data_IF_247329154254
#
_entry.id   IF_247329154254
#
_cell.length_a   1.000
_cell.length_b   1.000
_cell.length_c   1.000
_cell.angle_alpha   90.00
_cell.angle_beta   90.00
_cell.angle_gamma   90.00
#
_symmetry.space_group_name_H-M   'P 1'
#
loop_
_entity.id
_entity.type
_entity.pdbx_description
1 polymer ?
#
# COMPACT_ATOMS: atom_id res chain seq x y z
N UNK A 1 14.47 -8.80 -13.43
CA UNK A 1 13.49 -8.64 -14.30
C UNK A 1 12.25 -7.55 -14.13
N UNK A 2 11.82 -6.50 -15.16
CA UNK A 2 10.64 -5.68 -14.83
C UNK A 2 9.44 -6.18 -14.99
N UNK A 3 8.99 -6.80 -14.59
CA UNK A 3 7.62 -6.70 -14.75
C UNK A 3 6.36 -5.91 -15.93
N UNK A 4 5.86 -6.18 -16.86
CA UNK A 4 4.81 -4.74 -17.13
C UNK A 4 3.24 -4.78 -15.95
N UNK A 5 3.46 -5.87 -15.98
CA UNK A 5 1.95 -6.08 -15.66
C UNK A 5 1.56 -7.17 -13.88
N UNK A 6 0.40 -7.68 -13.70
CA UNK A 6 0.12 -8.63 -12.82
C UNK A 6 0.37 -10.41 -13.34
N UNK A 7 -0.45 -9.84 -14.77
CA UNK A 7 -0.29 -11.07 -15.28
C UNK A 7 0.88 -11.72 -16.18
N UNK A 8 1.97 -10.90 -16.51
CA UNK A 8 3.53 -11.44 -16.73
C UNK A 8 4.09 -11.67 -15.23
N UNK A 9 3.54 -11.28 -14.28
CA UNK A 9 3.61 -11.89 -12.82
C UNK A 9 3.29 -13.21 -12.52
N UNK A 10 2.04 -13.22 -12.86
CA UNK A 10 1.31 -14.75 -12.48
C UNK A 10 2.07 -15.97 -13.66
N UNK A 11 2.63 -15.67 -14.77
CA UNK A 11 3.02 -16.17 -15.95
C UNK A 11 4.72 -16.57 -15.16
N UNK A 12 5.04 -15.56 -14.46
CA UNK A 12 6.17 -15.92 -13.78
C UNK A 12 6.30 -17.22 -12.71
N UNK A 13 5.27 -16.99 -11.81
CA UNK A 13 4.81 -17.72 -10.55
C UNK A 13 4.93 -19.22 -11.54
N UNK A 14 4.13 -19.48 -12.47
CA UNK A 14 3.92 -20.55 -12.88
C UNK A 14 5.10 -21.33 -12.94
N UNK A 15 5.65 -20.34 -14.22
CA UNK A 15 7.31 -21.15 -14.92
C UNK A 15 8.07 -21.62 -13.93
N UNK A 16 7.93 -20.24 -12.32
CA UNK A 16 8.91 -21.31 -11.17
C UNK A 16 8.65 -22.16 -10.32
N UNK A 17 7.02 -22.55 -10.57
CA UNK A 17 6.47 -23.18 -9.83
C UNK A 17 6.14 -22.69 -8.37
N UNK A 18 5.64 -21.79 -8.31
CA UNK A 18 5.09 -21.12 -7.32
C UNK A 18 4.02 -20.32 -7.04
N UNK A 19 3.31 -20.94 -8.21
CA UNK A 19 1.58 -20.95 -8.50
C UNK A 19 1.08 -21.80 -8.93
N UNK A 20 -0.08 -22.27 -7.71
CA UNK A 20 -1.37 -23.05 -8.23
C UNK A 20 -3.01 -22.41 -8.33
N UNK A 21 -2.89 -23.46 -9.74
CA UNK A 21 -4.86 -22.91 -9.91
C UNK A 21 -5.47 -23.35 -9.37
N UNK A 22 -6.08 -22.96 -8.73
CA UNK A 22 -7.45 -23.79 -8.46
C UNK A 22 -8.53 -23.12 -8.89
N UNK A 23 -9.19 -24.66 -9.85
CA UNK A 23 -10.30 -24.56 -10.61
C UNK A 23 -11.88 -25.39 -9.81
N UNK A 24 -11.31 -25.52 -8.49
CA UNK A 24 -13.09 -25.76 -7.95
C UNK A 24 -13.82 -24.70 -7.21
N UNK A 25 -14.97 -24.60 -7.55
CA UNK A 25 -15.79 -23.31 -7.19
C UNK A 25 -15.76 -23.16 -5.70
N UNK A 26 -15.36 -21.97 -5.12
CA UNK A 26 -15.06 -21.49 -4.04
C UNK A 26 -15.38 -19.95 -3.41
N UNK A 27 -16.33 -19.48 -2.48
CA UNK A 27 -16.43 -18.79 -2.26
C UNK A 27 -15.95 -17.49 -1.80
N UNK A 28 -15.73 -16.26 -2.38
CA UNK A 28 -15.14 -14.68 -1.46
C UNK A 28 -15.19 -14.89 -0.42
N UNK A 29 -16.56 -15.18 0.29
CA UNK A 29 -17.11 -15.22 2.04
C UNK A 29 -16.18 -16.82 2.39
N UNK A 30 -15.32 -16.16 3.28
CA UNK A 30 -14.62 -17.18 4.13
C UNK A 30 -13.52 -18.04 3.34
N UNK A 31 -13.85 -18.73 2.46
CA UNK A 31 -13.24 -20.14 1.85
C UNK A 31 -12.53 -19.90 0.79
N UNK A 32 -12.20 -18.97 0.47
CA UNK A 32 -10.98 -17.75 -0.02
C UNK A 32 -10.05 -17.97 1.21
N UNK A 33 -9.57 -17.37 2.50
CA UNK A 33 -9.23 -16.76 3.45
C UNK A 33 -9.24 -18.27 4.10
N UNK A 34 -9.75 -19.14 4.32
CA UNK A 34 -9.20 -20.66 4.84
C UNK A 34 -8.73 -21.32 4.14
N UNK A 35 -8.55 -21.54 2.54
CA UNK A 35 -7.43 -22.21 2.03
C UNK A 35 -6.23 -21.03 1.92
N UNK A 36 -5.97 -19.98 1.87
CA UNK A 36 -4.97 -19.28 1.71
C UNK A 36 -4.24 -19.12 3.42
N UNK A 37 -5.03 -19.31 3.84
CA UNK A 37 -4.46 -19.13 5.46
C UNK A 37 -3.66 -20.93 5.87
N UNK A 38 -4.39 -21.53 5.43
CA UNK A 38 -3.42 -22.96 5.96
C UNK A 38 -2.72 -22.82 4.69
N UNK A 39 -2.67 -22.75 3.09
CA UNK A 39 -1.62 -22.76 2.79
C UNK A 39 -0.28 -21.75 2.85
N UNK A 40 -0.89 -21.10 3.18
CA UNK A 40 0.47 -20.03 3.83
C UNK A 40 1.22 -20.88 4.98
N UNK A 41 0.80 -21.16 5.76
CA UNK A 41 1.69 -21.74 6.89
C UNK A 41 2.11 -23.50 6.66
N UNK A 42 1.55 -24.06 5.19
CA UNK A 42 2.31 -25.44 5.37
C UNK A 42 4.16 -24.86 5.85
N UNK A 43 4.21 -26.13 6.37
CA UNK A 43 5.86 -26.66 6.41
C UNK A 43 5.97 -27.58 5.66
N UNK A 44 7.67 -27.28 5.04
CA UNK A 44 8.42 -28.25 4.31
C UNK A 44 7.74 -29.93 4.29
N UNK A 45 7.55 -30.33 5.65
CA UNK A 45 6.93 -31.75 5.32
C UNK A 45 5.70 -31.91 4.44
N UNK A 46 4.63 -31.09 4.58
CA UNK A 46 3.57 -31.35 4.44
C UNK A 46 3.20 -31.02 3.04
N UNK A 47 3.98 -29.91 2.35
CA UNK A 47 4.50 -29.86 1.15
C UNK A 47 4.43 -30.96 0.46
N UNK A 48 5.31 -31.80 0.74
CA UNK A 48 6.21 -33.30 0.33
C UNK A 48 5.27 -34.16 0.13
N UNK A 49 4.06 -34.56 1.20
CA UNK A 49 3.19 -35.10 1.17
C UNK A 49 2.02 -35.52 0.47
N UNK A 50 1.84 -34.26 -0.25
CA UNK A 50 0.70 -34.22 -1.42
C UNK A 50 1.13 -34.37 -2.60
N UNK A 51 2.24 -35.16 -3.02
CA UNK A 51 2.85 -35.23 -4.56
C UNK A 51 3.06 -34.36 -5.40
N UNK A 52 2.88 -32.86 -5.00
CA UNK A 52 3.34 -32.06 -5.87
C UNK A 52 4.85 -31.37 -6.07
N UNK A 53 5.08 -31.10 -7.17
CA UNK A 53 6.62 -30.68 -7.22
C UNK A 53 6.40 -28.98 -6.86
N UNK A 54 5.75 -28.92 -5.76
CA UNK A 54 5.40 -27.95 -5.19
C UNK A 54 6.94 -26.95 -4.51
N UNK A 55 7.87 -26.36 -4.76
CA UNK A 55 8.59 -25.88 -4.56
C UNK A 55 9.23 -25.90 -2.70
N UNK A 56 9.89 -26.49 -2.07
CA UNK A 56 10.42 -26.90 -0.96
C UNK A 56 10.40 -25.30 -0.42
N UNK A 57 9.59 -24.49 0.13
CA UNK A 57 9.38 -22.90 0.21
C UNK A 57 8.28 -23.17 1.45
N UNK A 58 9.15 -22.48 2.35
CA UNK A 58 7.99 -22.48 3.59
C UNK A 58 7.34 -20.82 3.33
N UNK A 59 5.68 -20.83 3.69
CA UNK A 59 4.43 -19.98 2.91
C UNK A 59 4.11 -20.64 1.76
N UNK A 60 4.31 -21.77 1.53
CA UNK A 60 2.79 -22.19 -0.10
C UNK A 60 3.29 -21.56 -1.14
N UNK A 61 2.31 -22.11 -1.91
CA UNK A 61 2.70 -21.22 -3.23
C UNK A 61 1.43 -20.16 -3.25
N UNK A 62 1.56 -19.04 -3.99
CA UNK A 62 0.76 -18.12 -5.00
C UNK A 62 -0.46 -19.26 -5.11
N UNK A 63 -1.68 -18.35 -4.98
CA UNK A 63 -3.21 -19.23 -5.67
C UNK A 63 -3.71 -18.32 -6.71
N UNK A 64 -4.23 -18.51 -7.63
CA UNK A 64 -4.92 -18.25 -8.68
C UNK A 64 -6.25 -18.94 -8.63
N UNK A 65 -7.34 -18.58 -8.11
CA UNK A 65 -8.78 -18.95 -8.15
C UNK A 65 -9.32 -18.99 -8.98
N UNK A 66 -9.70 -19.71 -10.40
CA UNK A 66 -10.42 -19.41 -11.24
C UNK A 66 -11.92 -19.55 -11.52
N UNK A 67 -12.57 -20.04 -10.33
CA UNK A 67 -13.98 -20.26 -10.49
C UNK A 67 -14.33 -19.89 -9.45
N UNK A 68 -14.79 -18.67 -9.17
CA UNK A 68 -15.32 -17.58 -7.87
C UNK A 68 -16.53 -17.87 -7.44
N UNK A 69 -17.23 -18.07 -6.73
CA UNK A 69 -18.75 -18.60 -6.51
C UNK A 69 -19.19 -17.03 -6.66
N UNK A 70 -20.32 -17.17 -7.46
CA UNK A 70 -20.96 -16.17 -8.08
C UNK A 70 -20.34 -14.80 -8.79
N UNK A 71 -18.75 -15.16 -9.18
CA UNK A 71 -18.33 -14.59 -10.52
C UNK A 71 -17.76 -14.73 -11.65
N UNK A 72 -18.38 -15.53 -12.30
CA UNK A 72 -17.59 -16.48 -13.34
C UNK A 72 -16.59 -15.60 -13.98
N UNK A 73 -16.98 -14.52 -14.34
CA UNK A 73 -15.98 -14.17 -14.94
C UNK A 73 -14.69 -13.49 -14.12
N UNK A 74 -14.47 -13.76 -13.21
CA UNK A 74 -13.14 -13.29 -12.13
C UNK A 74 -12.69 -14.09 -11.61
N UNK A 75 -11.22 -13.89 -11.50
CA UNK A 75 -10.63 -14.49 -10.90
C UNK A 75 -9.75 -13.97 -9.73
N UNK A 76 -9.64 -14.33 -8.74
CA UNK A 76 -8.53 -13.97 -8.08
C UNK A 76 -7.33 -14.76 -7.71
N UNK A 77 -6.13 -13.47 -7.48
CA UNK A 77 -4.85 -14.26 -6.90
C UNK A 77 -4.34 -14.01 -5.20
N UNK A 78 -3.77 -14.91 -4.64
CA UNK A 78 -3.62 -14.98 -3.29
C UNK A 78 -2.38 -15.17 -2.86
N UNK A 79 -1.80 -14.54 -1.85
CA UNK A 79 -0.48 -15.30 -1.46
C UNK A 79 0.80 -15.14 -2.34
N UNK A 80 0.70 -14.24 -3.07
CA UNK A 80 1.17 -13.39 -4.61
C UNK A 80 2.99 -13.54 -3.51
N UNK A 81 3.37 -12.96 -2.33
CA UNK A 81 4.47 -12.08 -1.69
C UNK A 81 4.78 -13.64 -0.56
N UNK A 82 4.05 -14.51 -0.52
CA UNK A 82 4.02 -15.40 0.80
C UNK A 82 5.11 -15.66 0.93
N UNK A 83 6.43 -15.64 0.10
CA UNK A 83 8.07 -16.30 0.57
C UNK A 83 8.89 -15.60 0.08
N UNK A 84 10.25 -15.43 0.99
CA UNK A 84 11.13 -14.63 0.71
C UNK A 84 11.59 -14.87 -0.97
N UNK A 85 11.48 -16.17 -1.55
CA UNK A 85 11.73 -16.37 -2.73
C UNK A 85 10.50 -16.11 -3.80
N UNK A 86 9.42 -15.93 -3.34
CA UNK A 86 8.60 -15.19 -4.19
C UNK A 86 8.76 -13.65 -3.75
N UNK A 87 9.46 -12.98 -3.19
CA UNK A 87 9.73 -11.19 -3.16
C UNK A 87 10.78 -11.23 -3.81
N UNK A 88 12.08 -11.79 -4.00
CA UNK A 88 12.99 -11.94 -4.42
C UNK A 88 12.66 -11.84 -6.00
N UNK A 89 11.76 -13.12 -6.22
CA UNK A 89 11.39 -13.02 -7.81
C UNK A 89 10.68 -12.04 -8.24
N UNK A 90 10.09 -11.09 -7.49
CA UNK A 90 8.93 -9.58 -7.57
C UNK A 90 9.47 -8.57 -7.87
N UNK A 91 10.83 -8.54 -6.98
CA UNK A 91 11.85 -7.57 -6.95
C UNK A 91 12.74 -7.54 -7.92
N UNK A 92 12.87 -8.94 -9.11
CA UNK A 92 13.72 -9.42 -10.32
C UNK A 92 15.40 -9.16 -9.55
N UNK A 93 15.73 -9.99 -8.20
CA UNK A 93 16.84 -10.30 -7.60
C UNK A 93 16.66 -11.84 -7.17
N UNK A 94 17.79 -12.08 -7.53
CA UNK A 94 17.79 -13.81 -6.32
C UNK A 94 18.02 -13.72 -5.17
N UNK A 95 18.66 -12.90 -4.31
CA UNK A 95 18.18 -12.60 -2.77
C UNK A 95 17.90 -10.75 -2.81
N UNK A 96 17.34 -10.86 -1.40
CA UNK A 96 16.64 -9.13 -1.20
C UNK A 96 17.64 -8.06 -0.69
N UNK A 97 19.19 -8.69 -0.44
CA UNK A 97 20.30 -7.80 -0.15
C UNK A 97 21.10 -7.91 -1.26
N UNK A 98 20.36 -7.94 -2.89
CA UNK A 98 20.94 -7.32 -3.72
C UNK A 98 20.84 -6.11 -3.87
N UNK A 99 19.23 -5.75 -3.49
CA UNK A 99 18.77 -4.43 -3.11
C UNK A 99 19.59 -3.44 -2.67
N UNK A 100 19.47 -3.94 -0.97
CA UNK A 100 20.32 -3.20 -0.13
C UNK A 100 21.73 -2.66 -0.78
N UNK A 101 22.78 -3.87 -1.66
CA UNK A 101 23.47 -3.50 -2.08
C UNK A 101 23.41 -2.50 -2.66
N UNK A 102 22.83 -2.43 -3.67
CA UNK A 102 22.33 -1.18 -5.18
C UNK A 102 22.37 -0.11 -4.10
N UNK A 103 21.54 0.06 -3.37
CA UNK A 103 20.82 0.88 -2.58
C UNK A 103 22.11 1.58 -1.72
N UNK A 104 23.20 0.42 -1.19
CA UNK A 104 24.75 1.44 -0.66
C UNK A 104 25.38 1.92 -1.36
N UNK A 105 25.43 1.22 -2.97
CA UNK A 105 26.53 1.99 -3.85
C UNK A 105 25.78 2.58 -4.41
N UNK A 106 24.55 3.21 -4.65
CA UNK A 106 24.02 4.85 -4.87
C UNK A 106 24.51 5.79 -3.61
N UNK A 107 24.22 5.22 -2.22
CA UNK A 107 24.68 6.16 -1.23
C UNK A 107 26.30 6.44 -1.02
N UNK A 108 27.37 5.55 -1.90
CA UNK A 108 28.48 5.62 -1.85
C UNK A 108 28.87 6.47 -2.75
N UNK A 109 28.20 6.82 -3.40
CA UNK A 109 28.52 7.78 -5.00
C UNK A 109 29.26 9.19 -4.43
N UNK A 110 30.37 9.25 -4.56
CA UNK A 110 31.16 10.55 -4.14
C UNK A 110 31.03 11.59 -4.85
N UNK A 111 30.66 12.70 -4.93
CA UNK A 111 30.95 13.33 -5.80
C UNK A 111 31.88 13.44 -6.78
N UNK A 112 31.59 13.36 -8.52
CA UNK A 112 32.57 13.08 -9.57
C UNK A 112 33.52 14.50 -9.07
N UNK A 113 35.03 13.49 -9.14
CA UNK A 113 36.18 14.44 -9.25
C UNK A 113 35.77 14.97 -10.89
N UNK A 114 36.92 16.32 -9.98
CA UNK A 114 36.86 16.95 -11.76
C UNK A 114 37.22 16.77 -13.48
N UNK A 115 37.60 15.23 -13.09
CA UNK A 115 38.35 14.72 -14.67
C UNK A 115 36.89 14.10 -14.79
N UNK A 116 36.77 14.17 -16.52
CA UNK A 116 36.20 13.69 -17.76
C UNK A 116 35.62 12.43 -17.26
N UNK A 117 36.77 11.37 -16.94
CA UNK A 117 36.62 9.70 -16.74
C UNK A 117 35.92 9.34 -15.31
N UNK A 118 36.01 10.27 -14.69
CA UNK A 118 35.03 10.11 -13.50
C UNK A 118 33.66 10.85 -13.85
N UNK A 119 33.16 11.38 -14.24
CA UNK A 119 31.78 11.63 -14.53
C UNK A 119 31.28 10.84 -15.42
N UNK A 120 31.89 10.19 -16.22
CA UNK A 120 31.42 9.13 -17.39
C UNK A 120 31.47 7.29 -16.87
N UNK A 121 31.90 7.32 -15.82
CA UNK A 121 31.79 6.03 -14.81
C UNK A 121 30.59 6.36 -13.62
N UNK A 122 29.94 7.24 -13.71
CA UNK A 122 28.91 7.54 -13.27
C UNK A 122 27.41 7.82 -13.80
N UNK A 123 27.61 7.67 -15.24
CA UNK A 123 26.83 7.69 -16.37
C UNK A 123 25.50 6.33 -15.81
N UNK A 124 26.25 4.76 -15.68
CA UNK A 124 25.32 4.11 -15.61
C UNK A 124 24.60 3.88 -14.55
N UNK A 125 25.03 4.44 -13.62
CA UNK A 125 24.14 4.97 -12.17
C UNK A 125 22.99 5.60 -12.15
N UNK A 126 23.75 7.01 -13.07
CA UNK A 126 22.52 8.11 -13.01
C UNK A 126 21.77 7.62 -14.25
N UNK A 127 22.06 6.87 -15.25
CA UNK A 127 21.42 6.26 -15.99
C UNK A 127 20.03 5.51 -15.48
N UNK A 128 20.42 4.63 -14.31
CA UNK A 128 19.32 3.98 -13.54
C UNK A 128 18.67 4.76 -12.70
N UNK A 129 18.91 5.70 -11.85
CA UNK A 129 18.08 6.63 -11.56
C UNK A 129 17.07 7.53 -12.35
N UNK A 130 17.68 7.92 -13.65
CA UNK A 130 16.60 8.59 -14.75
C UNK A 130 15.13 7.57 -15.26
N UNK A 131 15.92 6.34 -15.41
CA UNK A 131 14.83 5.40 -16.06
C UNK A 131 14.16 4.57 -14.33
N UNK A 132 14.28 5.40 -13.49
CA UNK A 132 12.69 5.16 -12.38
C UNK A 132 11.97 6.08 -12.51
N UNK A 133 12.08 7.87 -13.02
CA UNK A 133 11.14 8.23 -12.99
C UNK A 133 9.90 7.71 -14.16
N UNK A 134 8.68 8.23 -13.03
CA UNK A 134 7.30 7.56 -13.81
C UNK A 134 7.26 8.03 -14.97
N UNK A 135 6.48 7.40 -16.00
CA UNK A 135 6.44 7.72 -17.47
C UNK A 135 4.73 7.92 -17.65
N UNK A 136 4.62 9.09 -17.61
CA UNK A 136 3.16 9.18 -18.62
C UNK A 136 2.64 8.69 -19.64
N UNK A 137 2.02 7.60 -20.04
CA UNK A 137 1.12 7.51 -21.47
C UNK A 137 -0.37 7.87 -21.33
N UNK A 138 -0.58 7.73 -22.79
CA UNK A 138 -1.93 7.93 -23.36
C UNK A 138 -3.55 6.70 -23.11
N UNK A 139 -4.27 7.44 -22.92
CA UNK A 139 -5.35 6.87 -22.27
C UNK A 139 -5.46 5.09 -23.34
N UNK A 140 -5.28 5.57 -24.10
CA UNK A 140 -5.30 4.12 -25.46
C UNK A 140 -4.08 3.34 -25.35
N UNK A 141 -3.02 3.62 -24.18
CA UNK A 141 -2.36 2.77 -24.30
C UNK A 141 -2.02 2.00 -22.74
N UNK A 142 -2.73 2.66 -22.22
CA UNK A 142 -3.54 2.12 -20.49
C UNK A 142 -4.24 0.60 -20.60
N UNK A 143 -3.77 -0.44 -20.29
CA UNK A 143 -4.45 -1.58 -20.12
C UNK A 143 -5.73 -1.06 -18.82
N UNK A 144 -5.36 -0.64 -18.02
CA UNK A 144 -6.38 -0.04 -16.85
C UNK A 144 -8.11 0.21 -17.28
N UNK A 145 -7.54 0.93 -18.87
CA UNK A 145 -9.04 2.00 -19.52
C UNK A 145 -9.38 1.02 -20.67
N UNK A 146 -9.06 0.00 -20.42
CA UNK A 146 -10.05 -1.17 -21.28
C UNK A 146 -11.49 -0.84 -21.44
N UNK A 147 -12.16 -1.20 -19.71
CA UNK A 147 -12.98 -0.84 -19.76
C UNK A 147 -13.48 0.32 -18.91
N UNK A 148 -14.31 1.88 -18.88
CA UNK A 148 -14.65 2.48 -18.80
C UNK A 148 -15.92 2.67 -18.14
N UNK A 149 -16.31 2.85 -16.40
CA UNK A 149 -17.95 2.85 -16.27
C UNK A 149 -17.75 3.76 -15.30
N UNK A 150 -18.34 5.13 -15.90
CA UNK A 150 -18.80 6.94 -15.12
C UNK A 150 -19.78 6.45 -14.75
N UNK A 151 -20.88 5.61 -15.15
CA UNK A 151 -22.15 5.37 -14.84
C UNK A 151 -22.60 3.68 -14.30
N UNK A 152 -23.02 3.71 -13.38
CA UNK A 152 -23.83 2.30 -13.43
C UNK A 152 -23.02 1.06 -13.18
N UNK A 153 -21.68 1.65 -12.13
CA UNK A 153 -20.85 0.98 -11.58
C UNK A 153 -21.05 0.21 -9.88
N UNK A 154 -20.70 -0.55 -9.61
CA UNK A 154 -21.11 -1.27 -8.80
C UNK A 154 -19.58 -2.06 -8.25
N UNK A 155 -19.11 -1.52 -6.68
CA UNK A 155 -18.05 -2.64 -5.95
C UNK A 155 -18.42 -4.15 -6.26
N UNK A 156 -19.90 -4.56 -5.93
CA UNK A 156 -20.09 -5.74 -6.16
C UNK A 156 -19.97 -6.63 -6.95
N UNK A 157 -19.27 -6.10 -8.45
CA UNK A 157 -19.24 -6.35 -9.36
C UNK A 157 -18.06 -7.45 -9.24
N UNK A 158 -17.04 -6.92 -8.40
CA UNK A 158 -15.85 -7.37 -7.93
C UNK A 158 -16.02 -9.07 -6.86
N UNK A 159 -15.31 -9.99 -6.88
CA UNK A 159 -15.58 -10.52 -6.08
C UNK A 159 -14.48 -9.95 -4.47
N UNK A 160 -14.76 -9.05 -4.03
CA UNK A 160 -14.18 -8.69 -2.72
C UNK A 160 -14.40 -9.21 -1.55
N UNK A 161 -13.11 -9.80 -0.72
CA UNK A 161 -13.23 -10.89 -0.05
C UNK A 161 -13.76 -10.51 1.84
N UNK A 162 -15.04 -11.18 2.44
CA UNK A 162 -14.64 -11.65 3.48
C UNK A 162 -14.21 -12.29 4.30
N UNK A 163 -12.78 -11.91 4.80
CA UNK A 163 -12.27 -12.90 4.95
C UNK A 163 -12.10 -13.07 6.61
N UNK A 164 -12.50 -13.12 7.63
CA UNK A 164 -12.76 -13.71 9.06
C UNK A 164 -14.25 -13.44 9.03
N UNK A 165 -14.69 -14.61 10.12
CA UNK A 165 -15.97 -14.62 10.38
C UNK A 165 -16.56 -13.31 11.36
N UNK A 166 -15.66 -12.46 11.93
CA UNK A 166 -16.23 -11.25 12.45
C UNK A 166 -16.15 -10.14 11.93
N UNK A 167 -15.29 -10.04 10.69
CA UNK A 167 -14.98 -9.04 9.81
C UNK A 167 -16.88 -7.98 9.86
N UNK A 168 -16.53 -6.70 9.59
CA UNK A 168 -17.35 -6.24 10.04
C UNK A 168 -17.82 -5.63 8.39
N UNK A 169 -17.70 -6.55 7.56
CA UNK A 169 -18.08 -6.83 6.78
C UNK A 169 -16.64 -7.08 4.93
N UNK A 170 -17.22 -7.05 3.75
CA UNK A 170 -15.58 -7.43 2.76
C UNK A 170 -15.45 -6.21 2.62
N UNK A 171 -13.66 -6.44 2.45
CA UNK A 171 -12.71 -5.08 2.48
C UNK A 171 -11.58 -5.30 1.20
N UNK A 172 -11.60 -4.49 0.95
CA UNK A 172 -10.24 -4.12 0.01
C UNK A 172 -8.40 -4.43 0.99
N UNK A 173 -7.94 -5.65 0.35
CA UNK A 173 -7.30 -5.92 1.48
C UNK A 173 -5.65 -5.29 0.82
N UNK A 174 -5.06 -5.41 -0.47
CA UNK A 174 -4.09 -5.07 -1.65
C UNK A 174 -4.39 -4.02 -2.22
N UNK A 175 -4.94 -2.91 -1.89
CA UNK A 175 -4.84 -1.42 -2.74
C UNK A 175 -4.15 -0.86 -3.12
N UNK A 176 -3.25 -0.17 -4.02
CA UNK A 176 -2.42 1.11 -4.01
C UNK A 176 -3.44 2.41 -4.06
N UNK A 177 -3.38 3.05 -2.76
CA UNK A 177 -3.84 4.30 -2.76
C UNK A 177 -3.19 5.15 -3.09
N UNK A 178 -3.70 6.14 -4.16
CA UNK A 178 -2.91 7.58 -4.44
C UNK A 178 -3.55 8.31 -3.74
N UNK A 179 -3.10 9.92 -3.41
CA UNK A 179 -3.54 11.14 -2.87
C UNK A 179 -2.50 11.78 -3.38
N UNK A 180 -2.55 13.38 -3.34
CA UNK A 180 -2.04 14.44 -3.78
C UNK A 180 -2.05 15.00 -2.20
N UNK A 181 -1.28 15.90 -1.76
CA UNK A 181 -0.48 17.02 -0.80
C UNK A 181 -1.46 18.18 -1.13
N UNK A 182 -2.54 18.65 -0.83
CA UNK A 182 -3.69 19.84 -1.06
C UNK A 182 -2.63 21.15 -1.03
N UNK A 183 -1.61 21.42 -0.55
CA UNK A 183 -0.75 22.24 -0.22
C UNK A 183 0.38 22.01 -1.47
N UNK A 184 1.50 20.70 -1.14
CA UNK A 184 2.09 21.06 -2.61
C UNK A 184 2.16 20.30 -3.99
N UNK A 185 0.66 19.90 -3.86
CA UNK A 185 0.97 18.87 -5.11
C UNK A 185 1.28 17.74 -4.93
N UNK A 186 2.28 17.51 -4.10
CA UNK A 186 2.99 16.02 -4.10
C UNK A 186 1.92 14.40 -4.33
N UNK A 187 2.32 13.63 -4.89
CA UNK A 187 1.71 12.66 -4.59
C UNK A 187 2.06 11.66 -3.83
N UNK A 188 1.61 10.50 -3.50
CA UNK A 188 1.80 9.69 -2.59
C UNK A 188 0.74 8.35 -2.54
N UNK A 189 1.39 7.28 -2.71
CA UNK A 189 1.26 6.10 -3.06
C UNK A 189 0.95 5.30 -1.79
N UNK A 190 -0.02 5.05 -1.06
CA UNK A 190 0.29 3.67 0.21
C UNK A 190 -1.15 2.73 0.42
N UNK A 191 -0.56 1.58 1.15
CA UNK A 191 -1.38 0.67 1.32
C UNK A 191 -2.52 0.63 2.22
N UNK A 192 -3.77 1.28 2.06
CA UNK A 192 -4.48 0.91 3.50
C UNK A 192 -6.05 0.02 2.87
N UNK A 193 -6.34 -0.58 4.04
CA UNK A 193 -7.46 -1.24 3.51
C UNK A 193 -8.77 -0.46 3.76
N UNK A 194 -9.46 -1.19 3.08
CA UNK A 194 -10.82 -0.24 2.78
C UNK A 194 -11.91 -1.45 2.83
N UNK A 195 -13.03 -1.04 3.97
CA UNK A 195 -14.38 -1.41 4.16
C UNK A 195 -15.38 -1.42 3.12
N UNK A 196 -16.32 -2.62 2.47
CA UNK A 196 -16.89 -1.73 1.46
C UNK A 196 -18.24 -1.61 2.12
N UNK A 197 -18.71 -0.52 1.96
CA UNK A 197 -20.18 -0.03 3.00
C UNK A 197 -21.47 -0.71 2.16
N UNK A 198 -21.19 0.00 0.19
CA UNK A 198 -22.17 -0.33 -0.46
C UNK A 198 -21.40 -1.06 -1.92
N UNK A 199 -22.36 -0.36 -3.21
CA UNK A 199 -21.65 -0.77 -4.19
C UNK A 199 -21.21 0.71 -4.59
N UNK A 200 -20.75 1.83 -3.77
CA UNK A 200 -20.38 3.35 -4.05
C UNK A 200 -19.25 3.37 -3.35
N UNK A 201 -19.80 2.58 -1.80
CA UNK A 201 -18.69 3.79 -0.89
C UNK A 201 -18.32 2.84 0.40
N UNK A 202 -17.17 3.20 0.38
CA UNK A 202 -16.01 2.41 1.24
C UNK A 202 -15.49 3.36 2.45
N UNK A 203 -15.27 2.89 3.71
CA UNK A 203 -14.51 3.09 4.43
C UNK A 203 -12.82 3.14 3.60
N UNK A 204 -12.17 4.33 4.63
CA UNK A 204 -10.56 4.13 3.92
C UNK A 204 -9.99 5.01 5.47
N UNK A 205 -9.39 3.63 5.75
CA UNK A 205 -8.71 3.26 7.24
C UNK A 205 -6.98 4.05 7.07
N UNK A 206 -6.88 5.13 6.84
CA UNK A 206 -6.17 6.13 7.24
C UNK A 206 -5.84 6.18 8.76
N UNK A 207 -4.71 5.45 8.89
CA UNK A 207 -3.80 5.58 10.33
C UNK A 207 -3.34 6.99 10.18
N UNK A 208 -3.19 7.48 11.63
CA UNK A 208 -2.97 8.78 12.11
C UNK A 208 -1.57 9.08 11.61
N UNK A 209 -0.66 8.27 11.44
CA UNK A 209 0.85 8.49 11.35
C UNK A 209 0.80 8.46 9.73
N UNK A 210 0.11 8.15 8.89
CA UNK A 210 0.54 7.32 7.50
C UNK A 210 -0.08 8.88 6.48
N UNK A 211 1.18 8.93 5.75
CA UNK A 211 0.79 10.17 4.48
C UNK A 211 -0.71 10.67 4.41
N UNK A 212 -1.79 9.74 3.57
CA UNK A 212 -2.48 10.06 3.52
C UNK A 212 -3.55 10.59 4.34
N UNK A 213 -3.18 9.92 5.40
CA UNK A 213 -3.57 10.90 7.03
C UNK A 213 -3.40 11.88 7.12
N UNK A 214 -2.40 12.44 6.68
CA UNK A 214 -1.29 13.65 6.46
C UNK A 214 -2.68 14.86 5.87
N UNK A 215 -2.50 14.19 4.01
CA UNK A 215 -3.15 14.87 3.15
C UNK A 215 -4.16 15.34 3.86
N UNK A 216 -5.00 14.55 4.25
CA UNK A 216 -6.39 14.52 4.61
C UNK A 216 -6.71 15.58 6.01
N UNK A 217 -5.71 15.68 6.77
CA UNK A 217 -6.01 16.89 7.77
C UNK A 217 -5.59 17.93 7.23
N UNK A 218 -4.29 17.64 6.41
CA UNK A 218 -3.82 19.48 5.55
C UNK A 218 -5.67 20.19 4.99
N UNK A 219 -6.03 19.03 3.67
CA UNK A 219 -7.23 19.40 3.19
C UNK A 219 -8.01 20.31 4.27
N UNK A 220 -8.23 19.55 5.75
CA UNK A 220 -9.18 19.82 6.49
C UNK A 220 -8.70 21.42 6.94
N UNK A 221 -7.68 21.37 7.05
CA UNK A 221 -6.87 23.00 7.42
C UNK A 221 -7.53 24.12 6.69
N UNK A 222 -6.94 23.91 5.36
CA UNK A 222 -7.29 24.07 4.19
C UNK A 222 -8.94 25.02 4.24
N UNK A 223 -10.05 23.90 4.15
CA UNK A 223 -10.81 24.29 3.71
C UNK A 223 -11.26 25.14 5.20
N UNK A 224 -10.92 25.16 6.57
CA UNK A 224 -11.39 25.60 7.76
C UNK A 224 -10.63 27.28 7.63
N UNK A 225 -9.43 27.15 7.27
CA UNK A 225 -8.94 28.63 7.16
C UNK A 225 -9.41 29.25 5.99
N UNK A 226 -9.56 29.34 4.90
CA UNK A 226 -10.48 29.49 3.91
C UNK A 226 -11.68 30.26 4.04
N UNK A 227 -12.47 29.36 5.39
CA UNK A 227 -14.24 29.97 5.49
C UNK A 227 -13.82 30.81 6.51
N UNK A 228 -12.51 30.85 7.48
CA UNK A 228 -12.04 32.06 8.20
C UNK A 228 -11.78 32.93 7.47
N UNK A 229 -11.20 33.41 6.37
CA UNK A 229 -10.63 34.60 5.36
C UNK A 229 -11.96 35.09 5.00
N UNK A 230 -13.21 34.33 4.41
CA UNK A 230 -14.07 34.80 4.03
C UNK A 230 -14.94 35.50 5.34
N UNK A 231 -14.81 34.55 6.53
CA UNK A 231 -15.52 35.80 7.42
C UNK A 231 -15.26 36.91 8.06
N UNK A 232 -13.68 37.16 7.64
CA UNK A 232 -13.03 38.46 8.24
C UNK A 232 -12.72 39.44 7.58
N UNK A 233 -14.02 39.13 6.15
CA UNK A 233 -14.38 39.77 5.02
C UNK A 233 -15.63 40.49 5.13
N UNK A 234 -16.54 40.07 6.04
CA UNK A 234 -17.68 40.51 6.39
C UNK A 234 -18.38 40.56 7.71
N UNK A 235 -17.36 40.11 8.78
CA UNK A 235 -18.16 40.23 10.38
C UNK A 235 -16.97 40.37 11.27
N UNK A 236 -17.38 40.62 12.23
CA UNK A 236 -16.45 41.03 13.81
C UNK A 236 -15.53 39.89 14.03
N UNK A 237 -14.04 40.45 14.21
CA UNK A 237 -13.13 39.60 14.82
C UNK A 237 -13.65 38.48 15.91
N UNK A 238 -13.76 37.08 16.20
CA UNK A 238 -13.74 36.58 17.56
C UNK A 238 -12.94 35.16 17.51
N UNK A 239 -12.78 34.88 18.64
CA UNK A 239 -11.48 33.88 18.70
C UNK A 239 -11.98 32.30 18.14
N UNK A 240 -10.86 31.86 18.25
CA UNK A 240 -10.67 30.70 17.74
C UNK A 240 -11.24 29.48 18.36
N UNK A 241 -11.49 28.43 17.23
CA UNK A 241 -12.41 27.12 17.19
C UNK A 241 -11.98 26.07 17.47
N UNK A 242 -12.85 25.14 18.28
CA UNK A 242 -12.14 23.89 18.18
C UNK A 242 -13.46 22.94 17.33
N UNK A 243 -13.38 21.78 17.07
CA UNK A 243 -14.14 20.70 15.90
C UNK A 243 -14.09 19.56 16.97
N UNK A 244 -15.56 19.28 17.54
CA UNK A 244 -15.91 18.52 18.00
C UNK A 244 -17.42 17.84 17.17
N UNK A 245 -17.50 16.36 17.55
CA UNK A 245 -18.33 15.84 16.97
C UNK A 245 -19.27 15.10 17.95
N UNK A 246 -20.38 15.43 18.41
CA UNK A 246 -21.41 14.92 18.98
C UNK A 246 -22.56 13.97 18.28
N UNK A 247 -23.54 12.90 19.07
CA UNK A 247 -24.28 12.05 18.62
C UNK A 247 -25.30 12.38 18.53
N UNK A 248 -25.08 13.88 18.41
CA UNK A 248 -26.65 15.07 17.61
C UNK A 248 -26.15 15.35 16.32
N UNK A 249 -25.19 14.73 15.78
CA UNK A 249 -25.32 15.26 14.28
C UNK A 249 -24.25 17.22 13.90
N UNK A 250 -24.06 17.19 14.74
CA UNK A 250 -23.52 19.13 15.31
C UNK A 250 -21.86 19.06 14.62
N UNK A 251 -21.17 18.42 15.19
CA UNK A 251 -19.74 18.74 14.71
C UNK A 251 -18.22 17.88 15.28
N UNK A 252 -17.79 17.78 14.46
CA UNK A 252 -16.40 16.73 14.38
C UNK A 252 -15.49 17.24 14.92
N UNK A 253 -14.73 16.61 16.06
CA UNK A 253 -13.59 16.68 16.74
C UNK A 253 -12.25 15.99 15.37
N UNK A 254 -11.52 16.63 15.37
CA UNK A 254 -9.95 15.85 15.19
C UNK A 254 -9.65 15.66 16.16
N UNK A 255 -9.14 14.15 16.62
CA UNK A 255 -8.46 13.58 17.76
C UNK A 255 -7.39 13.67 17.22
N UNK A 256 -6.30 14.85 17.63
CA UNK A 256 -5.19 14.70 18.04
C UNK A 256 -4.03 15.55 17.38
N UNK A 257 -3.35 16.13 18.50
CA UNK A 257 -2.60 16.56 19.02
C UNK A 257 -2.77 17.40 19.87
N UNK A 258 -1.55 17.34 20.71
CA UNK A 258 -1.76 17.81 21.94
C UNK A 258 -2.29 19.54 21.81
N UNK A 259 -3.79 19.42 22.41
CA UNK A 259 -4.52 20.91 22.98
C UNK A 259 -3.81 22.11 22.24
N UNK A 260 -4.14 22.24 20.72
CA UNK A 260 -3.64 23.60 20.20
C UNK A 260 -5.08 23.72 19.56
N UNK A 261 -5.72 24.78 20.07
CA UNK A 261 -7.05 25.26 19.69
C UNK A 261 -7.16 25.96 17.94
N UNK A 262 -7.75 24.36 17.14
CA UNK A 262 -8.35 24.22 16.12
C UNK A 262 -9.85 24.92 16.34
N UNK A 263 -10.47 25.57 15.13
CA UNK A 263 -11.44 26.36 15.11
C UNK A 263 -12.90 25.12 15.01
N UNK A 264 -13.72 24.96 16.16
CA UNK A 264 -14.87 24.23 15.69
C UNK A 264 -15.91 24.91 14.46
N UNK A 265 -15.97 23.91 13.60
CA UNK A 265 -16.70 24.56 12.04
C UNK A 265 -17.55 23.49 12.23
N UNK A 266 -18.69 23.99 11.84
CA UNK A 266 -20.05 23.30 11.77
C UNK A 266 -19.66 22.23 10.33
N UNK A 267 -19.90 20.91 10.33
CA UNK A 267 -20.25 20.01 9.36
C UNK A 267 -20.93 20.78 7.87
N UNK A 268 -22.05 21.43 8.42
CA UNK A 268 -22.45 22.33 7.34
C UNK A 268 -21.31 22.78 6.23
N UNK A 269 -20.30 23.42 6.77
CA UNK A 269 -19.78 24.56 6.08
C UNK A 269 -18.40 23.57 5.69
N UNK A 270 -18.53 22.31 5.84
CA UNK A 270 -17.32 21.53 5.13
C UNK A 270 -18.01 20.75 3.76
N UNK A 271 -18.99 20.98 3.99
CA UNK A 271 -19.78 19.93 2.81
C UNK A 271 -19.39 20.43 1.22
N UNK A 272 -19.27 19.59 0.27
CA UNK A 272 -18.66 19.90 -0.73
C UNK A 272 -17.09 20.01 -0.58
N UNK A 273 -16.33 20.10 0.28
CA UNK A 273 -14.81 19.92 0.17
C UNK A 273 -14.53 18.93 0.14
N UNK A 274 -13.52 18.45 -0.49
CA UNK A 274 -13.26 16.93 -1.25
C UNK A 274 -11.69 17.03 -1.31
N UNK A 275 -11.09 15.26 -0.66
CA UNK A 275 -9.68 15.18 -1.48
C UNK A 275 -9.86 14.21 -2.47
N UNK A 276 -9.25 14.66 -3.27
CA UNK A 276 -9.19 13.30 -4.73
C UNK A 276 -8.65 12.33 -4.23
N UNK A 277 -9.34 11.20 -4.27
CA UNK A 277 -8.30 9.88 -4.47
C UNK A 277 -8.85 8.82 -5.58
N UNK A 278 -7.71 7.84 -5.81
CA UNK A 278 -7.57 6.62 -6.73
C UNK A 278 -7.05 5.53 -6.01
N UNK A 279 -7.75 4.76 -6.48
CA UNK A 279 -7.00 3.15 -5.82
C UNK A 279 -6.84 2.25 -7.25
N UNK A 280 -5.35 1.37 -7.21
CA UNK A 280 -5.10 0.55 -7.83
C UNK A 280 -4.97 -0.29 -7.70
N UNK A 281 -5.55 -1.78 -8.29
CA UNK A 281 -5.70 -3.21 -7.64
C UNK A 281 -4.91 -3.62 -8.64
N UNK A 282 -4.12 -5.10 -8.62
CA UNK A 282 -3.82 -5.67 -9.42
C UNK A 282 -2.43 -5.15 -9.89
N UNK A 283 -1.79 -4.20 -9.57
CA UNK A 283 -0.43 -3.78 -10.64
C UNK A 283 0.66 -4.54 -10.25
N UNK A 284 1.51 -4.40 -11.10
CA UNK A 284 2.99 -5.36 -11.33
C UNK A 284 3.59 -5.20 -9.53
N UNK A 285 4.10 -6.17 -9.21
CA UNK A 285 4.52 -6.40 -8.00
C UNK A 285 5.16 -6.15 -7.37
N UNK A 286 6.54 -5.32 -8.23
CA UNK A 286 6.99 -4.03 -7.53
C UNK A 286 6.29 -2.65 -7.25
N UNK A 287 5.58 -2.53 -8.04
CA UNK A 287 4.53 -1.19 -7.52
C UNK A 287 3.65 -1.44 -6.34
N UNK A 288 3.33 -2.95 -6.38
CA UNK A 288 2.32 -3.79 -5.23
C UNK A 288 3.18 -3.09 -3.66
N UNK A 289 4.46 -3.46 -4.33
CA UNK A 289 5.49 -3.77 -2.72
C UNK A 289 5.76 -2.10 -2.56
N UNK A 290 6.38 -1.30 -3.76
CA UNK A 290 5.95 0.30 -3.26
C UNK A 290 5.43 0.79 -2.37
N UNK A 291 4.05 0.46 -2.85
CA UNK A 291 2.98 1.23 -1.70
C UNK A 291 2.93 0.96 -0.03
N UNK A 292 3.23 -0.57 0.19
CA UNK A 292 4.11 -0.63 1.67
C UNK A 292 5.65 0.07 2.27
N UNK A 293 6.34 0.41 1.26
CA UNK A 293 7.42 0.77 1.49
C UNK A 293 7.50 2.18 2.40
N UNK A 294 8.14 1.73 3.89
CA UNK A 294 8.06 3.13 4.65
C UNK A 294 9.35 4.13 3.94
N UNK A 295 8.48 5.24 2.58
CA UNK A 295 9.50 5.98 1.75
C UNK A 295 9.69 7.06 2.70
N UNK A 296 10.22 7.88 2.77
CA UNK A 296 10.74 9.78 3.17
C UNK A 296 9.59 10.37 2.55
N UNK A 297 9.11 11.30 3.14
CA UNK A 297 7.98 12.32 2.28
C UNK A 297 8.14 12.96 1.05
N UNK A 298 9.66 12.75 0.80
CA UNK A 298 10.25 13.79 -0.32
C UNK A 298 10.60 12.78 -1.68
N UNK A 299 10.26 11.70 -1.17
CA UNK A 299 10.03 10.21 -2.25
C UNK A 299 8.66 9.79 -2.90
N UNK A 300 8.30 9.88 -4.30
CA UNK A 300 7.06 9.62 -4.65
C UNK A 300 7.55 7.76 -5.30
N UNK A 301 6.43 7.63 -4.54
CA UNK A 301 6.51 5.83 -4.57
C UNK A 301 6.90 5.07 -5.90
N UNK A 302 6.59 5.67 -6.69
CA UNK A 302 6.28 5.52 -8.38
C UNK A 302 7.68 5.75 -8.64
N UNK A 303 8.99 6.23 -8.18
CA UNK A 303 10.33 6.67 -8.04
C UNK A 303 11.06 5.31 -7.62
N UNK A 304 10.35 4.53 -6.72
CA UNK A 304 10.54 3.17 -5.79
C UNK A 304 10.51 2.45 -6.41
N UNK A 305 9.10 2.13 -6.76
CA UNK A 305 8.76 0.93 -7.93
C UNK A 305 9.77 1.13 -9.40
N UNK A 306 10.23 1.88 -9.71
CA UNK A 306 10.85 2.43 -11.15
C UNK A 306 12.38 1.44 -10.52
N UNK A 307 12.70 2.29 -9.66
CA UNK A 307 13.81 1.57 -9.22
C UNK A 307 14.31 -0.42 -8.77
N UNK A 308 13.35 -0.44 -7.89
CA UNK A 308 13.27 -1.82 -8.00
C UNK A 308 13.16 -2.50 -9.45
N UNK A 309 12.22 -1.81 -9.97
CA UNK A 309 11.61 -2.64 -11.44
C UNK A 309 13.13 -2.52 -12.10
N UNK A 310 13.90 -1.60 -12.17
CA UNK A 310 14.93 -1.26 -12.84
C UNK A 310 14.36 -0.72 -14.35
N UNK A 311 13.09 -0.22 -14.54
CA UNK A 311 12.16 0.62 -15.52
C UNK A 311 11.50 1.64 -15.15
N UNK A 312 11.07 2.68 -15.37
CA UNK A 312 9.82 3.44 -15.34
C UNK A 312 8.66 2.97 -15.15
N UNK A 313 7.65 3.13 -14.07
CA UNK A 313 6.36 2.72 -14.18
C UNK A 313 5.35 3.64 -14.65
N UNK A 314 4.85 3.25 -15.66
CA UNK A 314 3.54 4.08 -16.74
C UNK A 314 2.43 4.23 -16.22
N UNK A 315 2.30 5.35 -16.14
CA UNK A 315 1.23 5.88 -15.73
C UNK A 315 0.02 6.85 -16.06
N UNK A 316 -0.58 6.99 -16.37
CA UNK A 316 -2.18 7.27 -17.17
C UNK A 316 -3.25 8.15 -15.73
N UNK A 317 -3.49 9.03 -16.88
CA UNK A 317 -4.33 10.03 -16.35
C UNK A 317 -5.67 9.41 -15.55
N UNK A 318 -6.29 9.84 -14.61
CA UNK A 318 -7.87 9.40 -14.31
C UNK A 318 -8.54 9.62 -14.82
N UNK A 319 -10.18 9.37 -15.10
CA UNK A 319 -11.11 9.97 -15.94
C UNK A 319 -11.53 11.14 -15.24
N UNK A 320 -11.94 10.97 -13.71
CA UNK A 320 -12.60 12.14 -13.36
C UNK A 320 -12.21 12.51 -11.71
N UNK A 321 -10.68 12.67 -11.77
CA UNK A 321 -10.18 13.00 -10.61
C UNK A 321 -8.46 13.55 -11.00
N UNK A 322 -8.00 14.38 -10.80
CA UNK A 322 -6.52 14.75 -11.25
C UNK A 322 -5.60 14.43 -10.40
N UNK A 323 -5.50 12.87 -10.52
CA UNK A 323 -4.58 11.97 -10.38
C UNK A 323 -3.98 10.90 -11.28
N UNK A 324 -2.62 10.56 -11.20
CA UNK A 324 -2.53 9.37 -12.05
C UNK A 324 -2.90 8.05 -11.57
N UNK A 325 -2.72 6.97 -12.56
CA UNK A 325 -2.86 5.57 -11.62
C UNK A 325 -1.67 4.81 -12.54
N UNK A 326 -1.24 3.56 -12.40
CA UNK A 326 -0.41 2.24 -12.93
C UNK A 326 -1.13 2.49 -13.81
N UNK A 327 -0.72 2.65 -15.24
CA UNK A 327 -1.35 2.28 -16.06
C UNK A 327 -2.07 0.82 -16.83
N UNK A 328 -1.37 -0.20 -16.26
CA UNK A 328 -1.61 -1.56 -16.28
C UNK A 328 -2.28 -2.56 -15.49
N UNK A 329 -2.63 -1.50 -14.21
CA UNK A 329 -3.33 -1.87 -12.93
C UNK A 329 -4.98 -3.07 -13.81
N UNK A 330 -5.06 -3.95 -12.83
CA UNK A 330 -5.92 -4.84 -13.33
C UNK A 330 -7.49 -3.83 -13.43
N UNK A 331 -7.87 -3.19 -12.53
CA UNK A 331 -8.52 -2.37 -11.78
C UNK A 331 -8.65 -1.39 -11.25
N UNK A 332 -8.98 -0.10 -11.33
CA UNK A 332 -8.37 1.38 -10.59
C UNK A 332 -9.73 2.03 -10.49
N UNK A 333 -10.14 2.61 -9.35
CA UNK A 333 -11.37 3.16 -8.54
C UNK A 333 -10.82 4.22 -8.41
N UNK A 334 -11.67 5.22 -8.87
CA UNK A 334 -11.85 6.86 -9.18
C UNK A 334 -12.89 7.01 -8.13
N UNK A 335 -12.37 8.53 -7.33
CA UNK A 335 -12.90 9.10 -6.63
C UNK A 335 -12.87 10.00 -5.34
N UNK A 336 -13.41 10.44 -4.22
CA UNK A 336 -12.94 11.25 -3.32
C UNK A 336 -13.58 10.86 -2.39
N UNK A 337 -13.16 11.63 -0.94
CA UNK A 337 -13.86 11.31 0.25
C UNK A 337 -13.70 13.45 0.58
N UNK A 338 -14.97 13.17 1.39
CA UNK A 338 -15.73 14.28 1.80
C UNK A 338 -15.26 14.30 3.11
N UNK A 339 -14.44 16.08 2.95
CA UNK A 339 -13.94 16.24 4.27
C UNK A 339 -14.60 16.48 5.56
N UNK A 340 -14.55 15.37 6.52
CA UNK A 340 -15.46 15.82 7.48
C UNK A 340 -16.67 14.50 7.73
N UNK A 341 -17.01 13.97 6.92
CA UNK A 341 -17.66 12.57 6.96
C UNK A 341 -16.67 11.36 7.19
N UNK A 342 -16.87 11.03 8.47
CA UNK A 342 -16.40 9.69 8.94
C UNK A 342 -17.97 9.10 9.33
N UNK A 343 -17.48 6.92 8.44
CA UNK A 343 -18.59 6.13 9.07
C UNK A 343 -17.69 5.04 9.66
N UNK A 344 -18.29 4.45 10.65
CA UNK A 344 -17.65 3.34 11.35
C UNK A 344 -17.19 2.13 10.91
N UNK A 345 -16.15 1.54 10.82
CA UNK A 345 -15.20 1.04 10.09
C UNK A 345 -14.58 -0.47 10.88
N UNK A 346 -14.43 -1.22 10.27
CA UNK A 346 -14.60 -2.74 11.25
C UNK A 346 -15.88 -3.30 12.11
N UNK A 347 -15.37 -4.48 12.78
CA UNK A 347 -14.04 -5.17 12.90
C UNK A 347 -13.30 -5.69 11.72
N UNK A 348 -12.10 -5.74 11.88
CA UNK A 348 -11.51 -6.45 10.95
C UNK A 348 -10.10 -7.25 11.19
N UNK A 349 -10.35 -8.35 11.04
CA UNK A 349 -9.20 -9.73 11.58
C UNK A 349 -7.59 -9.43 10.82
N UNK A 350 -6.95 -8.60 12.04
CA UNK A 350 -5.66 -8.07 11.75
C UNK A 350 -4.53 -8.82 11.69
N UNK A 351 -3.60 -8.33 11.05
CA UNK A 351 -2.04 -9.22 11.09
C UNK A 351 -1.13 -9.23 12.63
N UNK A 352 -1.86 -9.16 13.90
CA UNK A 352 -1.47 -9.81 14.63
C UNK A 352 -2.09 -11.02 15.40
N UNK A 353 -2.77 -11.51 14.17
CA UNK A 353 -4.42 -12.62 15.06
C UNK A 353 -5.08 -12.41 15.55
N UNK A 354 -5.42 -10.72 15.79
CA UNK A 354 -6.60 -10.86 16.84
C UNK A 354 -7.27 -9.49 16.00
N UNK A 355 -8.62 -9.33 16.12
CA UNK A 355 -9.79 -8.38 15.85
C UNK A 355 -8.72 -6.94 16.18
N UNK A 356 -9.48 -5.91 15.00
CA UNK A 356 -8.99 -4.36 16.00
C UNK A 356 -10.50 -3.95 15.64
N UNK A 357 -10.54 -3.19 16.53
CA UNK A 357 -11.93 -2.62 17.12
C UNK A 357 -12.61 -1.45 16.06
N UNK A 358 -14.00 -1.38 15.75
CA UNK A 358 -14.91 -0.40 14.99
C UNK A 358 -13.69 1.14 15.49
N UNK A 359 -13.32 1.66 14.55
CA UNK A 359 -13.82 2.98 14.40
C UNK A 359 -13.91 3.81 13.68
N UNK A 360 -14.04 5.09 14.02
CA UNK A 360 -14.46 6.17 12.65
C UNK A 360 -13.29 6.45 11.62
N UNK A 361 -13.61 6.33 10.32
CA UNK A 361 -12.57 6.53 9.33
C UNK A 361 -13.79 7.36 8.33
N UNK A 362 -12.78 8.07 7.44
CA UNK A 362 -13.06 8.79 6.36
C UNK A 362 -14.05 7.90 5.32
N UNK A 363 -15.23 8.56 4.51
CA UNK A 363 -15.98 7.56 3.45
C UNK A 363 -15.43 7.95 2.40
N UNK A 364 -14.82 7.15 1.73
CA UNK A 364 -14.89 7.34 0.45
C UNK A 364 -15.31 6.67 -0.76
N UNK A 365 -15.95 7.75 -1.50
CA UNK A 365 -17.02 7.99 -2.59
C UNK A 365 -16.51 7.59 -4.23
N UNK A 366 -17.07 6.81 -5.06
CA UNK A 366 -16.32 5.97 -6.31
C UNK A 366 -17.22 6.97 -7.03
N UNK A 367 -16.45 8.04 -8.60
CA UNK A 367 -16.98 8.44 -9.54
C UNK A 367 -16.75 7.57 -10.67
N UNK A 368 -16.08 6.41 -10.58
CA UNK A 368 -15.96 5.92 -11.56
C UNK A 368 -14.95 5.06 -11.27
N UNK A 369 -15.44 3.71 -12.55
CA UNK A 369 -14.76 2.29 -12.41
C UNK A 369 -13.82 2.22 -13.43
N UNK A 370 -12.29 1.74 -13.57
CA UNK A 370 -11.74 1.49 -14.97
C UNK A 370 -10.98 0.26 -14.59
N UNK A 371 -11.40 -0.63 -15.49
CA UNK A 371 -10.42 -1.78 -15.68
C UNK A 371 -10.55 -3.11 -17.20
N UNK A 372 -9.44 -3.70 -16.57
CA UNK A 372 -8.76 -4.80 -17.85
C UNK A 372 -9.93 -5.21 -18.05
N UNK A 373 -10.77 -6.49 -19.11
CA UNK A 373 -11.10 -7.03 -19.99
C UNK A 373 -10.93 -8.25 -19.10
N UNK A 374 -11.49 -8.99 -18.45
CA UNK A 374 -11.18 -9.85 -17.23
C UNK A 374 -10.81 -9.73 -16.16
N UNK A 375 -11.01 -8.87 -15.45
CA UNK A 375 -9.59 -8.61 -14.44
C UNK A 375 -9.25 -9.59 -13.27
N UNK A 376 -8.66 -9.76 -12.93
CA UNK A 376 -8.03 -10.90 -11.53
C UNK A 376 -7.84 -9.74 -10.70
N UNK A 377 -8.72 -9.96 -9.54
CA UNK A 377 -8.53 -9.20 -8.33
C UNK A 377 -7.35 -9.41 -7.59
N UNK A 378 -6.53 -8.98 -7.38
CA UNK A 378 -5.42 -9.03 -6.17
C UNK A 378 -5.93 -8.61 -5.11
N UNK A 379 -5.70 -9.78 -3.87
CA UNK A 379 -6.16 -9.64 -2.76
C UNK A 379 -5.34 -10.07 -1.80
N UNK A 380 -4.59 -9.92 -0.30
CA UNK A 380 -3.72 -10.28 0.04
C UNK A 380 -4.94 -10.74 1.52
N UNK A 381 -4.81 -11.56 3.00
CA UNK A 381 -5.32 -11.69 3.93
C UNK A 381 -4.10 -11.48 5.12
N UNK A 382 -4.32 -11.35 5.79
CA UNK A 382 -3.55 -10.65 7.55
C UNK A 382 -4.29 -11.81 8.37
N UNK A 383 -3.39 -11.70 9.43
CA UNK A 383 -3.81 -12.73 10.23
C UNK A 383 -2.78 -12.86 11.59
N UNK A 384 -2.94 -13.95 11.92
CA UNK A 384 -1.69 -14.58 12.97
C UNK A 384 -0.50 -15.46 11.87
N UNK A 385 0.45 -14.51 12.16
CA UNK A 385 1.59 -15.35 11.53
C UNK A 385 1.81 -16.07 11.37
N UNK A 386 2.65 -16.91 10.36
CA UNK A 386 3.34 -16.26 9.21
C UNK A 386 2.03 -15.97 7.79
N UNK A 387 1.88 -15.10 7.21
CA UNK A 387 1.42 -14.22 6.36
C UNK A 387 2.16 -13.54 5.06
N UNK A 388 1.22 -13.36 4.23
CA UNK A 388 2.30 -12.77 3.08
C UNK A 388 2.70 -11.12 3.54
N UNK A 389 2.23 -11.00 4.87
CA UNK A 389 2.58 -9.04 4.90
C UNK A 389 3.97 -9.25 5.30
N UNK A 390 4.22 -10.52 6.34
CA UNK A 390 5.62 -10.97 6.93
C UNK A 390 6.88 -11.07 6.18
N UNK A 391 6.31 -11.68 5.00
CA UNK A 391 7.47 -11.73 3.74
C UNK A 391 7.88 -10.40 3.47
N UNK A 392 6.80 -9.21 2.99
CA UNK A 392 6.62 -7.95 2.95
C UNK A 392 7.58 -6.98 3.83
N UNK A 393 7.18 -7.01 4.83
CA UNK A 393 8.34 -6.89 6.30
C UNK A 393 9.66 -7.58 6.42
N UNK A 394 9.82 -8.24 5.82
CA UNK A 394 10.99 -9.12 5.80
C UNK A 394 11.97 -8.57 4.55
N UNK A 395 11.42 -8.23 3.28
CA UNK A 395 12.06 -7.34 2.36
C UNK A 395 12.16 -5.96 2.92
N UNK A 396 11.19 -5.13 3.83
CA UNK A 396 11.50 -3.32 3.61
C UNK A 396 12.74 -4.16 4.88
N UNK A 397 12.47 -5.10 6.24
CA UNK A 397 13.94 -5.25 6.88
C UNK A 397 15.06 -4.37 6.03
N UNK A 398 15.40 -5.97 5.01
CA UNK A 398 16.83 -6.01 4.30
C UNK A 398 17.11 -4.74 3.29
N UNK A 399 16.03 -4.21 2.74
CA UNK A 399 16.23 -3.01 1.56
C UNK A 399 16.89 -1.83 2.88
N UNK A 400 15.88 -1.45 3.78
CA UNK A 400 16.44 -0.84 4.42
C UNK A 400 17.76 -0.92 5.62
N UNK A 401 18.18 -1.62 5.27
CA UNK A 401 19.03 -1.74 6.43
C UNK A 401 20.63 -0.90 6.27
N UNK A 402 20.82 -0.89 4.88
CA UNK A 402 22.17 -0.13 4.34
C UNK A 402 21.75 1.74 5.12
N UNK A 403 20.63 2.26 4.74
CA UNK A 403 20.22 3.45 5.33
C UNK A 403 20.50 3.70 6.80
N UNK A 404 19.59 2.54 7.71
CA UNK A 404 19.83 2.43 8.80
C UNK A 404 21.09 2.58 9.37
N UNK A 405 22.24 1.95 8.97
CA UNK A 405 23.78 1.83 9.13
C UNK A 405 24.40 3.38 8.77
N UNK A 406 23.85 3.66 8.04
CA UNK A 406 24.08 5.61 7.90
C UNK A 406 23.96 6.10 9.17
N UNK A 407 22.58 6.19 9.66
CA UNK A 407 22.20 6.93 10.83
C UNK A 407 22.93 6.16 12.20
N UNK A 408 23.03 4.79 12.35
CA UNK A 408 23.25 4.13 13.62
C UNK A 408 24.43 3.49 12.78
N UNK A 409 25.87 3.99 12.66
CA UNK A 409 27.15 3.24 12.20
C UNK A 409 27.65 2.29 12.82
N UNK A 410 27.61 1.95 14.18
CA UNK A 410 27.73 0.72 15.00
C UNK A 410 26.92 -0.43 14.41
N UNK A 411 25.52 -0.23 13.98
CA UNK A 411 24.38 -1.53 13.40
C UNK A 411 25.30 -2.23 12.48
N UNK A 412 25.05 -3.52 12.79
CA UNK A 412 25.73 -4.59 11.76
C UNK A 412 24.63 -5.66 11.50
N UNK A 413 23.66 -5.53 11.88
CA UNK A 413 22.27 -6.08 11.26
C UNK A 413 20.96 -6.20 11.87
N UNK A 414 19.75 -6.26 11.42
CA UNK A 414 18.33 -6.27 11.83
C UNK A 414 17.60 -7.37 11.93
N UNK A 415 16.74 -7.98 12.82
CA UNK A 415 15.83 -9.04 12.20
C UNK A 415 14.29 -8.71 13.12
N UNK A 416 13.55 -8.64 12.22
CA UNK A 416 11.86 -8.22 12.62
C UNK A 416 11.51 -9.96 12.26
N UNK A 417 11.63 -10.72 13.26
CA UNK A 417 10.89 -11.97 13.75
C UNK A 417 9.68 -12.25 13.40
N UNK A 418 8.82 -13.04 12.19
CA UNK A 418 7.56 -13.16 11.97
C UNK A 418 6.50 -13.39 13.38
N UNK A 419 7.35 -14.43 14.25
CA UNK A 419 6.39 -14.62 15.47
C UNK A 419 6.18 -13.64 16.31
N UNK A 420 6.73 -11.85 16.15
CA UNK A 420 6.51 -11.14 17.03
C UNK A 420 5.96 -10.21 16.02
N UNK A 421 5.09 -10.47 14.47
CA UNK A 421 4.42 -10.02 13.99
C UNK A 421 5.36 -8.83 13.06
N UNK A 422 6.59 -9.09 12.79
CA UNK A 422 7.32 -8.44 11.88
C UNK A 422 7.86 -7.05 12.27
N UNK A 423 7.30 -6.49 13.21
CA UNK A 423 7.22 -4.96 13.23
C UNK A 423 6.93 -4.64 15.30
N UNK A 424 6.67 -5.31 15.78
CA UNK A 424 6.38 -5.51 17.26
C UNK A 424 7.57 -5.56 18.14
N UNK A 425 8.64 -5.98 17.29
CA UNK A 425 10.40 -6.65 18.16
C UNK A 425 11.13 -6.70 16.90
N UNK A 426 11.98 -5.59 17.27
CA UNK A 426 13.47 -5.82 16.30
C UNK A 426 14.55 -6.21 16.99
N UNK A 427 15.05 -7.48 16.96
CA UNK A 427 16.63 -7.64 17.40
C UNK A 427 17.64 -7.02 16.12
N UNK A 428 18.37 -6.56 17.09
CA UNK A 428 19.62 -5.74 16.77
C UNK A 428 20.80 -5.97 17.13
N UNK A 429 21.57 -6.12 16.08
CA UNK A 429 23.14 -6.65 15.94
C UNK A 429 24.37 -5.43 15.88
N UNK A 430 25.23 -5.09 16.93
CA UNK A 430 25.63 -4.20 16.75
C UNK A 430 27.23 -4.34 17.35
N UNK A 431 28.15 -3.42 16.84
CA UNK A 431 29.09 -3.54 17.54
C UNK A 431 29.74 -2.64 18.23
N UNK A 432 29.81 -3.55 19.06
CA UNK A 432 29.54 -2.65 20.81
C UNK A 432 31.54 -1.92 20.98
N UNK A 433 31.28 -1.03 21.38
CA UNK A 433 33.17 -0.59 21.38
C UNK A 433 33.22 0.20 23.07
N UNK A 434 32.56 0.20 23.92
CA UNK A 434 31.87 0.86 25.10
C UNK A 434 30.68 0.53 25.96
N UNK A 435 30.45 0.92 27.57
CA UNK A 435 29.46 0.33 28.14
C UNK A 435 28.73 1.40 27.60
N UNK A 436 27.25 0.73 27.74
CA UNK A 436 25.87 1.52 27.76
C UNK A 436 26.22 1.63 26.47
N UNK A 437 26.83 1.70 24.89
CA UNK A 437 26.02 1.53 23.56
C UNK A 437 24.73 1.12 23.08
N UNK A 438 24.64 -0.33 23.96
CA UNK A 438 23.35 -0.66 23.52
C UNK A 438 21.95 0.43 23.62
N UNK A 439 22.13 1.09 24.92
CA UNK A 439 21.23 1.76 25.31
C UNK A 439 21.32 3.16 24.04
N UNK A 440 21.94 3.85 23.79
CA UNK A 440 22.31 4.32 22.70
C UNK A 440 21.52 4.15 21.28
N UNK A 441 21.91 2.61 21.16
CA UNK A 441 21.10 2.56 19.51
C UNK A 441 19.88 2.24 19.81
N UNK A 442 19.19 1.48 21.30
CA UNK A 442 17.95 1.36 21.39
C UNK A 442 17.38 2.50 21.25
N UNK A 443 17.63 3.79 21.94
CA UNK A 443 16.89 5.20 21.88
C UNK A 443 17.33 5.33 20.46
N UNK A 444 18.28 5.04 19.78
CA UNK A 444 18.38 5.61 17.67
C UNK A 444 17.23 5.02 17.32
N UNK A 445 16.79 3.89 17.59
CA UNK A 445 15.86 3.56 16.73
C UNK A 445 14.11 4.13 16.97
N UNK A 446 13.88 3.97 18.71
CA UNK A 446 12.51 4.02 19.04
C UNK A 446 12.60 5.96 18.94
#
# INVERSE_FOLDING_TARGET
MAYDDLREWISTLEKHGELKRIQAEVSPELEITEITDRVSKMGKAEIRTQGSEIGDHPGGPALLFENVKGYPDHKILMNQFGSERRMALALGVERLDQIAERIQGLMNLKPAGTGFLDKLKMLPQLGELTSAFPKTVNARDARSKEIVRRENFDLNFFPILKCWPHDGGRFITLPCVLTRDPRTGKRNMGMYRMQVYDGRTTGMHWQRQKVAAEHYREALRMAVSADTINQNQYGPKSAGVAIMADSAGGAVTIPDGPRTGLPQISLAKLKGSRLEVAVAIGTDPATTFAAVVPAPPEIDEFLIAGFLRGKPVEIVKCETVDLEVPAHAEIVLEGYVELGELRLEGPFGDHTGFYTLQDEYPVFHLTCITHRKDPIYAATIVGKPPMEDAWMGKAVERIFLPAMKMAIPELVDIHLPVEAVFHNLMIVSIKKSYPGQARKVMDAIW
#
